data_IF_315667943629
#
_entry.id   IF_315667943629
#
_cell.length_a   1.000
_cell.length_b   1.000
_cell.length_c   1.000
_cell.angle_alpha   90.00
_cell.angle_beta   90.00
_cell.angle_gamma   90.00
#
_symmetry.space_group_name_H-M   'P 1'
#
loop_
_entity.id
_entity.type
_entity.pdbx_description
1 polymer ?
#
# COMPACT_ATOMS: atom_id res chain seq x y z
N UNK A 1 88.63 24.21 45.49
CA UNK A 1 87.89 24.83 44.35
C UNK A 1 86.34 24.76 44.75
N UNK A 2 85.45 25.30 45.32
CA UNK A 2 84.51 25.55 45.48
C UNK A 2 83.58 25.90 44.22
N UNK A 3 82.63 25.36 43.87
CA UNK A 3 81.92 25.69 42.32
C UNK A 3 80.92 26.52 43.08
N UNK A 4 81.10 28.01 42.43
CA UNK A 4 80.06 29.17 42.70
C UNK A 4 78.82 29.00 41.91
N UNK A 5 77.42 28.41 42.61
CA UNK A 5 76.19 27.81 42.54
C UNK A 5 75.38 29.82 42.41
N UNK A 6 75.22 30.10 40.68
CA UNK A 6 74.54 31.08 40.47
C UNK A 6 72.94 30.79 40.46
N UNK A 7 72.29 31.04 42.02
CA UNK A 7 71.24 31.23 42.09
C UNK A 7 70.27 32.37 41.19
N UNK A 8 69.92 31.44 40.32
CA UNK A 8 68.41 32.50 38.93
C UNK A 8 68.09 32.76 39.43
N UNK A 9 67.67 33.82 40.67
CA UNK A 9 66.16 34.30 40.92
C UNK A 9 65.52 34.65 39.70
N UNK A 10 64.42 34.14 38.98
CA UNK A 10 63.37 34.40 38.29
C UNK A 10 62.74 34.76 38.67
N UNK A 11 62.80 36.97 38.19
CA UNK A 11 62.06 38.00 38.88
C UNK A 11 60.63 37.52 38.61
N UNK A 12 59.58 36.87 39.27
CA UNK A 12 58.01 36.90 38.66
C UNK A 12 57.86 38.08 38.55
N UNK A 13 57.48 38.50 37.70
CA UNK A 13 56.61 39.77 36.86
C UNK A 13 55.26 39.68 37.15
N UNK A 14 54.60 40.37 38.30
CA UNK A 14 53.11 40.03 38.02
C UNK A 14 52.37 40.88 36.96
N UNK A 15 51.37 40.08 36.17
CA UNK A 15 50.41 41.22 35.37
C UNK A 15 49.78 42.56 36.36
N UNK A 16 49.72 43.25 34.75
CA UNK A 16 49.69 44.45 35.15
C UNK A 16 47.71 44.37 35.10
N UNK A 17 47.14 45.11 35.46
CA UNK A 17 45.82 45.17 35.63
C UNK A 17 45.28 45.76 34.31
N UNK A 18 45.96 46.73 33.94
CA UNK A 18 45.70 46.54 32.16
C UNK A 18 46.08 45.26 31.43
N UNK A 19 46.69 44.95 31.54
CA UNK A 19 47.32 43.67 30.74
C UNK A 19 46.01 42.55 30.86
N UNK A 20 45.52 42.08 32.27
CA UNK A 20 44.23 41.74 32.75
C UNK A 20 43.24 41.99 32.11
N UNK A 21 42.61 43.29 31.84
CA UNK A 21 41.64 43.66 31.00
C UNK A 21 41.56 43.80 29.68
N UNK A 22 43.07 43.68 29.22
CA UNK A 22 42.80 43.45 28.00
C UNK A 22 42.60 42.13 27.11
N UNK A 23 43.33 41.16 27.87
CA UNK A 23 42.93 39.70 27.98
C UNK A 23 41.84 39.39 28.10
N UNK A 24 41.04 40.07 29.12
CA UNK A 24 39.57 39.06 29.17
C UNK A 24 38.53 40.09 28.04
N UNK A 25 38.99 40.97 27.60
CA UNK A 25 38.41 41.62 26.57
C UNK A 25 38.39 40.56 24.94
N UNK A 26 39.80 40.46 24.91
CA UNK A 26 39.82 39.82 23.88
C UNK A 26 39.01 38.00 23.60
N UNK A 27 39.26 37.87 25.26
CA UNK A 27 39.11 36.48 25.32
C UNK A 27 37.38 36.61 25.27
N UNK A 28 36.77 37.44 25.92
CA UNK A 28 34.83 37.09 25.89
C UNK A 28 35.04 37.69 24.11
N UNK A 29 35.46 38.43 23.73
CA UNK A 29 35.28 38.58 21.68
C UNK A 29 35.74 37.52 21.46
N UNK A 30 36.76 36.71 21.75
CA UNK A 30 37.23 35.17 21.10
C UNK A 30 36.03 34.21 21.43
N UNK A 31 35.06 34.60 22.47
CA UNK A 31 34.67 33.29 22.51
C UNK A 31 33.17 34.05 22.25
N UNK A 32 32.83 34.70 22.06
CA UNK A 32 31.57 35.41 21.91
C UNK A 32 31.26 34.63 20.15
N UNK A 33 32.62 35.14 19.06
CA UNK A 33 33.16 34.66 18.22
C UNK A 33 32.86 33.28 18.21
N UNK A 34 33.53 31.85 18.67
CA UNK A 34 33.76 31.04 18.53
C UNK A 34 31.31 30.95 18.81
N UNK A 35 31.08 31.38 19.78
CA UNK A 35 29.52 30.96 19.80
C UNK A 35 28.81 31.14 18.68
N UNK A 36 29.05 32.52 17.99
CA UNK A 36 27.90 32.58 17.03
C UNK A 36 27.91 31.59 15.68
N UNK A 37 29.71 30.80 15.63
CA UNK A 37 29.99 29.92 14.67
C UNK A 37 29.38 28.80 15.03
N UNK A 38 29.53 28.60 16.16
CA UNK A 38 29.13 27.03 16.75
C UNK A 38 27.52 26.74 16.38
N UNK A 39 26.80 27.92 17.12
CA UNK A 39 24.92 27.78 16.58
C UNK A 39 24.62 27.77 15.53
N UNK A 40 24.77 28.29 14.43
CA UNK A 40 24.29 27.39 13.33
C UNK A 40 25.02 26.17 13.32
N UNK A 41 25.85 25.50 13.28
CA UNK A 41 26.43 24.44 13.18
C UNK A 41 26.06 23.04 14.01
N UNK A 42 25.32 23.54 14.72
CA UNK A 42 24.50 22.65 15.80
C UNK A 42 23.15 22.57 15.24
N UNK A 43 22.91 23.82 14.70
CA UNK A 43 21.57 23.90 14.31
C UNK A 43 21.63 22.78 12.89
N UNK A 44 22.62 22.83 11.96
CA UNK A 44 22.35 21.53 10.71
C UNK A 44 22.77 20.46 11.50
N UNK A 45 23.30 19.98 12.52
CA UNK A 45 23.64 18.92 13.12
C UNK A 45 22.87 18.22 13.22
N UNK A 46 21.55 18.93 13.91
CA UNK A 46 20.12 18.53 14.26
C UNK A 46 19.41 18.29 13.00
N UNK A 47 19.09 19.08 12.44
CA UNK A 47 18.11 19.03 11.30
C UNK A 47 18.59 18.28 10.26
N UNK A 48 19.87 18.26 9.30
CA UNK A 48 20.33 17.47 8.70
C UNK A 48 20.15 15.94 8.76
N UNK A 49 20.28 15.16 9.93
CA UNK A 49 19.67 14.01 9.84
C UNK A 49 18.51 13.62 9.93
N UNK A 50 17.82 14.32 10.78
CA UNK A 50 16.22 14.36 10.19
C UNK A 50 15.83 14.87 8.91
N UNK A 51 15.97 15.30 8.34
CA UNK A 51 16.09 15.31 6.72
C UNK A 51 16.45 13.84 5.84
N UNK A 52 17.58 13.33 6.14
CA UNK A 52 17.92 12.46 5.69
C UNK A 52 17.24 11.33 5.90
N UNK A 53 16.45 11.34 7.03
CA UNK A 53 15.66 10.33 7.57
C UNK A 53 14.36 10.52 7.49
N UNK A 54 13.47 11.68 6.61
CA UNK A 54 12.69 11.75 6.13
C UNK A 54 12.55 11.27 4.73
N UNK A 55 13.72 11.61 4.21
CA UNK A 55 14.06 11.21 2.49
C UNK A 55 13.90 9.37 2.69
N UNK A 56 14.56 8.79 3.52
CA UNK A 56 14.38 7.62 3.18
C UNK A 56 13.10 6.71 4.06
N UNK A 57 12.57 7.43 4.59
CA UNK A 57 11.10 7.16 4.87
C UNK A 57 10.17 7.24 4.03
N UNK A 58 10.73 8.15 2.92
CA UNK A 58 9.75 8.29 1.69
C UNK A 58 10.04 7.71 0.63
N UNK A 59 11.23 6.98 0.70
CA UNK A 59 11.58 6.26 -0.64
C UNK A 59 11.14 5.25 -0.07
N UNK A 60 11.10 4.39 0.78
CA UNK A 60 10.39 3.31 1.48
C UNK A 60 9.23 3.57 1.11
N UNK A 61 8.29 4.02 1.36
CA UNK A 61 7.04 4.12 1.43
C UNK A 61 6.47 4.09 -0.54
N UNK A 62 7.43 5.04 -1.06
CA UNK A 62 7.27 5.34 -2.75
C UNK A 62 7.66 4.06 -3.16
N UNK A 63 8.82 3.10 -2.92
CA UNK A 63 9.09 2.11 -3.70
C UNK A 63 8.17 0.81 -3.21
N UNK A 64 7.49 0.78 -2.37
CA UNK A 64 6.68 -0.08 -1.40
C UNK A 64 5.34 0.08 -2.58
N UNK A 65 4.50 0.71 -2.22
CA UNK A 65 3.78 1.32 -3.21
C UNK A 65 3.39 1.23 -4.32
N UNK A 66 4.79 1.73 -5.09
CA UNK A 66 4.73 1.76 -6.36
C UNK A 66 4.73 -0.11 -6.98
N UNK A 67 5.62 -0.90 -6.72
CA UNK A 67 5.83 -2.15 -6.59
C UNK A 67 4.59 -2.74 -6.65
N UNK A 68 3.63 -2.83 -5.73
CA UNK A 68 2.52 -3.66 -4.82
C UNK A 68 1.10 -2.41 -6.26
N UNK A 69 0.96 -1.50 -6.49
CA UNK A 69 0.66 -0.67 -7.55
C UNK A 69 0.61 -1.41 -8.71
N UNK A 70 1.82 -1.76 -9.37
CA UNK A 70 2.08 -2.72 -10.67
C UNK A 70 1.47 -3.83 -10.65
N UNK A 71 2.08 -4.31 -9.36
CA UNK A 71 1.23 -5.59 -9.59
C UNK A 71 0.01 -5.84 -9.67
N UNK A 72 -0.77 -4.72 -9.25
CA UNK A 72 -2.28 -4.77 -8.69
C UNK A 72 -3.05 -5.32 -10.28
N UNK A 73 -3.79 -6.50 -10.23
CA UNK A 73 -4.72 -6.72 -11.57
C UNK A 73 -3.69 -8.07 -12.04
N UNK A 74 -2.68 -8.43 -11.77
CA UNK A 74 -1.27 -9.35 -12.26
C UNK A 74 -2.83 -10.67 -12.23
N UNK A 75 -2.85 -11.40 -13.30
CA UNK A 75 -3.18 -12.86 -13.50
C UNK A 75 -2.63 -13.98 -13.46
N UNK A 76 -3.40 -15.18 -13.80
CA UNK A 76 -2.52 -16.40 -13.66
C UNK A 76 -1.62 -16.25 -14.23
N UNK A 77 -0.43 -17.10 -13.98
CA UNK A 77 0.79 -17.45 -14.97
C UNK A 77 0.41 -18.29 -15.83
N UNK A 78 -0.46 -18.94 -15.56
CA UNK A 78 -0.56 -20.41 -16.79
C UNK A 78 -1.99 -20.67 -16.82
N UNK A 79 -2.09 -20.27 -18.15
CA UNK A 79 -3.34 -20.68 -19.06
C UNK A 79 -5.26 -21.03 -18.41
N UNK A 80 -5.52 -19.97 -17.80
CA UNK A 80 -6.50 -19.68 -17.94
C UNK A 80 -6.48 -19.12 -18.82
N UNK A 81 -7.48 -19.16 -19.68
CA UNK A 81 -8.09 -18.89 -21.12
C UNK A 81 -8.43 -16.99 -21.29
N UNK A 82 -8.14 -16.84 -20.37
CA UNK A 82 -8.94 -15.59 -19.69
C UNK A 82 -8.25 -14.12 -19.49
N UNK A 83 -6.92 -14.76 -19.13
CA UNK A 83 -6.00 -13.45 -19.53
C UNK A 83 -5.85 -12.86 -17.81
N UNK A 84 -6.28 -10.99 -17.77
CA UNK A 84 -6.30 -10.67 -16.66
C UNK A 84 -6.85 -10.74 -15.50
N UNK A 85 -6.76 -10.22 -14.24
CA UNK A 85 -7.34 -10.87 -13.04
C UNK A 85 -8.81 -9.67 -13.12
N UNK A 86 -8.45 -8.16 -13.71
CA UNK A 86 -9.46 -7.26 -13.88
C UNK A 86 -10.62 -7.47 -14.75
N UNK A 87 -10.41 -8.76 -15.26
CA UNK A 87 -11.89 -9.31 -16.40
C UNK A 87 -12.79 -10.04 -15.48
N UNK A 88 -12.72 -10.18 -14.58
CA UNK A 88 -13.35 -10.90 -12.91
C UNK A 88 -13.65 -9.97 -11.97
N UNK A 89 -12.85 -9.43 -11.63
CA UNK A 89 -13.28 -8.57 -10.35
C UNK A 89 -12.30 -7.06 -10.54
N UNK A 90 -12.35 -6.37 -9.39
CA UNK A 90 -11.59 -4.71 -9.28
C UNK A 90 -10.52 -5.35 -8.46
N UNK A 91 -9.30 -4.90 -8.93
CA UNK A 91 -8.27 -5.34 -8.12
C UNK A 91 -7.74 -4.27 -7.43
N UNK A 92 -8.33 -3.05 -7.65
CA UNK A 92 -8.16 -1.90 -6.64
C UNK A 92 -9.51 -1.67 -5.95
N UNK A 93 -9.46 -1.57 -4.68
CA UNK A 93 -10.06 -1.18 -4.39
C UNK A 93 -10.37 -0.07 -3.21
N UNK A 94 -10.76 1.16 -2.83
CA UNK A 94 -10.89 2.44 -1.92
C UNK A 94 -11.40 1.90 -0.57
N UNK A 95 -10.64 0.68 -0.36
CA UNK A 95 -11.16 0.60 1.11
C UNK A 95 -10.45 -0.27 1.98
N UNK A 96 -10.26 -0.91 3.04
CA UNK A 96 -10.05 -2.27 3.92
C UNK A 96 -10.25 -3.19 3.67
N UNK A 97 -10.58 -4.48 3.61
CA UNK A 97 -10.67 -6.13 3.35
C UNK A 97 -9.85 -7.14 4.52
N UNK A 98 -10.89 -7.80 4.63
CA UNK A 98 -9.82 -8.70 5.50
C UNK A 98 -10.64 -9.12 6.65
N UNK A 99 -10.21 -9.84 7.72
CA UNK A 99 -10.58 -10.22 8.89
C UNK A 99 -10.85 -9.41 9.89
N UNK A 100 -9.31 -8.53 9.99
CA UNK A 100 -9.24 -7.28 11.16
C UNK A 100 -9.82 -6.01 10.50
N UNK A 101 -10.62 -5.84 11.42
CA UNK A 101 -11.97 -4.34 11.05
C UNK A 101 -12.12 -3.91 9.42
N UNK A 102 -12.60 -5.42 8.98
CA UNK A 102 -13.09 -4.90 7.51
C UNK A 102 -13.44 -3.33 7.50
N UNK A 103 -13.76 -2.70 6.20
CA UNK A 103 -15.04 -1.88 5.91
C UNK A 103 -16.05 -2.69 5.12
N UNK A 104 -16.73 -1.66 5.14
CA UNK A 104 -18.29 -2.13 4.34
C UNK A 104 -17.65 -1.92 3.00
N UNK A 105 -18.84 -3.05 1.64
CA UNK A 105 -18.42 -2.76 0.73
C UNK A 105 -18.73 -1.49 -0.06
N UNK A 106 -19.73 -0.62 0.63
CA UNK A 106 -20.23 0.48 0.43
C UNK A 106 -18.83 1.73 1.09
N UNK A 107 -17.99 1.20 1.39
CA UNK A 107 -17.20 2.53 1.81
C UNK A 107 -16.18 2.85 0.73
N UNK A 108 -15.82 4.54 0.36
CA UNK A 108 -14.81 5.02 -0.15
C UNK A 108 -14.13 5.53 1.21
N UNK A 109 -12.40 5.07 1.39
CA UNK A 109 -11.52 6.30 1.79
C UNK A 109 -10.37 6.30 0.83
N UNK A 110 -9.79 7.41 1.19
CA UNK A 110 -9.08 8.56 0.55
C UNK A 110 -7.49 7.68 1.01
N UNK A 111 -7.80 7.68 1.95
CA UNK A 111 -6.19 7.27 2.50
C UNK A 111 -6.22 5.94 2.86
N UNK A 112 -7.06 5.03 1.95
CA UNK A 112 -6.76 2.98 2.33
C UNK A 112 -6.83 2.66 0.56
N UNK A 113 -6.05 1.91 0.37
CA UNK A 113 -6.53 1.10 -0.94
C UNK A 113 -5.82 -0.35 -0.54
N UNK A 114 -6.76 -1.17 -0.90
CA UNK A 114 -6.24 -2.53 -0.81
C UNK A 114 -5.99 -3.16 -2.49
N UNK A 115 -4.86 -3.47 -2.94
CA UNK A 115 -4.38 -4.02 -3.50
C UNK A 115 -4.29 -5.68 -4.10
N UNK A 116 -4.27 -6.04 -4.84
CA UNK A 116 -4.65 -7.78 -5.40
C UNK A 116 -4.19 -7.97 -6.43
N UNK A 117 -3.25 -8.91 -6.33
CA UNK A 117 -2.78 -9.81 -7.55
C UNK A 117 -3.04 -11.36 -7.59
N UNK A 118 -2.51 -12.30 -8.54
CA UNK A 118 -2.00 -13.49 -8.53
C UNK A 118 -0.72 -13.39 -8.50
N UNK A 119 -0.18 -14.25 -7.66
CA UNK A 119 1.85 -13.83 -7.80
C UNK A 119 2.21 -15.60 -8.73
N UNK A 120 3.14 -15.47 -9.61
CA UNK A 120 3.80 -16.31 -10.05
C UNK A 120 4.09 -17.26 -9.00
N UNK A 121 3.30 -17.87 -9.33
CA UNK A 121 3.54 -19.33 -8.29
C UNK A 121 2.56 -20.74 -9.23
N UNK A 122 2.36 -21.95 -8.70
CA UNK A 122 1.94 -22.96 -8.86
C UNK A 122 0.77 -23.31 -8.60
N UNK A 123 0.46 -22.38 -7.61
CA UNK A 123 -0.99 -22.43 -6.48
C UNK A 123 -2.19 -22.34 -7.55
N UNK A 124 -2.13 -22.75 -8.68
CA UNK A 124 -3.00 -22.70 -9.73
C UNK A 124 -3.94 -24.00 -10.25
N UNK A 125 -5.55 -24.16 -10.07
CA UNK A 125 -5.86 -24.92 -10.38
C UNK A 125 -7.66 -25.10 -11.04
N UNK A 126 -8.34 -25.80 -11.45
CA UNK A 126 -10.24 -25.68 -11.58
C UNK A 126 -10.58 -26.55 -11.02
N UNK A 127 -11.83 -26.34 -10.51
CA UNK A 127 -12.73 -27.11 -10.47
C UNK A 127 -13.00 -28.49 -11.18
N UNK A 128 -13.07 -29.81 -10.50
CA UNK A 128 -13.21 -30.97 -11.22
C UNK A 128 -14.76 -31.66 -11.26
N UNK A 129 -15.19 -31.21 -9.76
CA UNK A 129 -16.57 -31.27 -9.55
C UNK A 129 -17.41 -30.46 -8.98
N UNK A 130 -18.61 -29.81 -9.97
CA UNK A 130 -19.49 -29.06 -9.09
C UNK A 130 -19.60 -28.84 -7.79
N UNK A 131 -19.26 -28.04 -7.31
CA UNK A 131 -19.91 -27.72 -5.78
C UNK A 131 -21.44 -27.97 -5.41
N UNK A 132 -22.18 -28.99 -4.30
CA UNK A 132 -23.20 -29.61 -3.81
C UNK A 132 -24.15 -28.09 -3.60
N UNK A 133 -23.00 -27.40 -2.04
CA UNK A 133 -23.97 -26.38 -1.94
C UNK A 133 -22.55 -25.21 -1.53
N UNK A 134 -22.47 -24.00 -0.77
CA UNK A 134 -21.42 -23.08 -0.52
C UNK A 134 -20.41 -23.01 0.37
N UNK A 135 -21.21 -24.30 1.24
CA UNK A 135 -20.37 -24.80 2.37
C UNK A 135 -19.24 -26.33 2.16
N UNK A 136 -19.01 -26.45 0.80
CA UNK A 136 -18.92 -27.67 0.14
C UNK A 136 -17.44 -27.46 0.09
N UNK A 137 -16.86 -28.82 0.50
CA UNK A 137 -15.37 -29.00 0.27
C UNK A 137 -15.10 -28.75 -1.70
N UNK A 138 -14.07 -28.03 -2.11
CA UNK A 138 -13.61 -27.61 -3.41
C UNK A 138 -12.79 -29.40 -3.90
N UNK A 139 -13.73 -30.25 -4.76
CA UNK A 139 -12.94 -30.80 -5.68
C UNK A 139 -12.22 -30.02 -6.81
N UNK A 140 -10.58 -30.25 -6.96
CA UNK A 140 -9.86 -29.65 -7.59
C UNK A 140 -9.28 -30.77 -8.79
N UNK A 141 -8.88 -30.21 -9.85
CA UNK A 141 -7.70 -30.72 -10.75
C UNK A 141 -6.64 -31.00 -10.65
N UNK A 142 -5.96 -32.40 -10.04
CA UNK A 142 -4.38 -32.16 -10.24
C UNK A 142 -4.10 -31.68 -11.28
N UNK A 143 -3.00 -31.07 -10.80
CA UNK A 143 -1.89 -30.26 -11.30
C UNK A 143 -1.16 -31.13 -12.16
N UNK A 144 -0.70 -31.00 -13.70
CA UNK A 144 0.49 -31.41 -14.29
C UNK A 144 1.61 -31.65 -14.53
N UNK A 145 1.98 -30.08 -13.76
CA UNK A 145 3.31 -30.19 -13.73
C UNK A 145 3.97 -29.78 -12.07
N UNK A 146 3.47 -30.44 -11.27
CA UNK A 146 4.10 -30.38 -10.43
C UNK A 146 5.72 -31.02 -9.77
N UNK A 147 6.08 -30.69 -9.53
CA UNK A 147 7.46 -31.72 -9.02
C UNK A 147 7.06 -33.01 -8.46
N UNK A 148 7.98 -33.87 -8.86
CA UNK A 148 7.29 -35.39 -8.53
C UNK A 148 7.20 -35.83 -6.99
N UNK A 149 7.85 -35.14 -6.21
CA UNK A 149 7.40 -35.10 -4.60
C UNK A 149 6.62 -34.32 -4.25
N UNK A 150 5.92 -33.23 -4.62
CA UNK A 150 5.23 -32.65 -4.17
C UNK A 150 3.20 -32.67 -4.12
N UNK A 151 3.35 -33.82 -4.70
CA UNK A 151 1.64 -34.28 -4.62
C UNK A 151 1.05 -33.30 -5.89
N UNK A 152 -0.26 -34.08 -5.81
CA UNK A 152 -1.17 -33.57 -7.20
C UNK A 152 -1.67 -32.44 -7.04
N UNK A 153 -1.40 -31.09 -6.13
CA UNK A 153 -1.97 -30.16 -5.54
C UNK A 153 -0.35 -29.39 -5.18
N UNK A 154 0.00 -29.40 -5.66
CA UNK A 154 1.69 -28.45 -5.59
C UNK A 154 1.33 -26.67 -5.55
N UNK A 155 2.22 -26.88 -4.48
CA UNK A 155 2.18 -25.04 -4.19
C UNK A 155 0.88 -24.45 -3.26
N UNK A 156 -0.32 -25.19 -3.15
CA UNK A 156 -1.29 -25.00 -2.20
C UNK A 156 -1.26 -25.36 -0.62
N UNK A 157 -0.86 -24.56 0.45
CA UNK A 157 -0.84 -24.92 1.61
C UNK A 157 -2.28 -24.05 2.96
N UNK A 158 -2.29 -24.67 4.11
CA UNK A 158 -3.12 -24.67 4.71
C UNK A 158 -2.60 -23.50 5.26
N UNK A 159 -3.80 -22.17 5.59
CA UNK A 159 -3.03 -20.88 5.63
C UNK A 159 -3.61 -19.61 4.27
N UNK A 160 -3.16 -20.61 3.30
CA UNK A 160 -3.13 -19.80 2.09
C UNK A 160 -4.17 -19.23 1.18
N UNK A 161 -4.65 -17.73 1.18
CA UNK A 161 -5.48 -17.22 0.99
C UNK A 161 -5.79 -17.35 -0.61
N UNK A 162 -6.52 -17.64 -1.29
CA UNK A 162 -7.31 -18.18 -2.63
C UNK A 162 -8.35 -17.26 -3.21
N UNK A 163 -8.13 -17.45 -4.35
CA UNK A 163 -9.81 -16.72 -4.95
C UNK A 163 -9.98 -18.18 -5.93
N UNK A 164 -11.67 -17.90 -6.08
CA UNK A 164 -11.97 -18.87 -6.91
C UNK A 164 -13.21 -18.31 -7.58
N UNK A 165 -12.90 -18.02 -9.11
CA UNK A 165 -13.92 -17.31 -10.04
C UNK A 165 -14.26 -18.19 -10.92
N UNK A 166 -15.43 -17.58 -12.09
CA UNK A 166 -15.94 -18.47 -13.19
C UNK A 166 -16.23 -17.32 -14.14
N UNK A 167 -16.65 -18.06 -15.61
CA UNK A 167 -16.53 -17.27 -16.39
C UNK A 167 -17.69 -16.01 -16.36
N UNK A 168 -18.41 -15.94 -15.74
CA UNK A 168 -19.49 -15.17 -15.52
C UNK A 168 -19.00 -13.69 -14.56
N UNK A 169 -17.85 -13.92 -13.77
CA UNK A 169 -17.48 -12.82 -13.16
C UNK A 169 -17.51 -12.99 -11.99
N UNK A 170 -18.49 -14.16 -11.85
CA UNK A 170 -18.20 -14.76 -9.80
C UNK A 170 -17.01 -14.90 -9.45
N UNK A 171 -16.75 -14.46 -8.36
CA UNK A 171 -15.58 -14.77 -7.22
C UNK A 171 -16.04 -14.73 -5.92
N UNK A 172 -15.23 -15.59 -5.54
CA UNK A 172 -15.04 -15.88 -3.79
C UNK A 172 -13.40 -15.76 -3.40
N UNK A 173 -13.10 -15.24 -2.35
CA UNK A 173 -11.90 -15.60 -1.24
C UNK A 173 -11.76 -15.80 -0.32
N UNK A 174 -11.05 -16.98 0.16
CA UNK A 174 -10.89 -17.85 1.33
C UNK A 174 -9.58 -17.67 1.38
N UNK A 175 -9.50 -18.53 2.86
CA UNK A 175 -8.48 -19.07 3.23
C UNK A 175 -8.56 -20.16 3.62
N UNK A 176 -7.40 -21.43 2.62
CA UNK A 176 -7.13 -22.59 2.72
C UNK A 176 -7.19 -23.41 4.33
N UNK A 177 -8.35 -24.17 5.13
CA UNK A 177 -8.20 -24.41 6.30
C UNK A 177 -7.66 -25.88 6.46
N UNK A 178 -7.20 -26.87 5.25
CA UNK A 178 -7.04 -28.29 4.51
C UNK A 178 -7.15 -28.56 3.45
N UNK A 179 -5.67 -28.92 2.85
CA UNK A 179 -5.57 -29.49 1.56
C UNK A 179 -4.86 -30.98 1.83
N UNK A 180 -6.28 -31.58 0.93
CA UNK A 180 -6.31 -32.99 1.05
C UNK A 180 -5.95 -33.18 -0.08
N UNK A 181 -4.58 -33.91 -0.55
CA UNK A 181 -3.32 -34.07 -1.85
C UNK A 181 -4.02 -35.09 -2.60
N UNK A 182 -4.14 -36.31 -1.54
CA UNK A 182 -4.61 -37.41 -2.27
C UNK A 182 -6.06 -37.69 -3.10
N UNK A 183 -6.72 -36.51 -2.33
CA UNK A 183 -8.42 -36.47 -3.17
C UNK A 183 -8.59 -35.44 -3.70
N UNK A 184 -7.68 -34.64 -4.00
CA UNK A 184 -7.39 -33.46 -4.66
C UNK A 184 -8.79 -32.56 -4.12
N UNK A 185 -8.55 -31.93 -2.77
CA UNK A 185 -9.80 -31.63 -2.19
C UNK A 185 -9.03 -30.46 -1.12
N UNK A 186 -9.23 -29.01 -1.47
CA UNK A 186 -9.03 -27.72 -0.52
C UNK A 186 -10.77 -27.51 0.22
N UNK A 187 -9.98 -27.38 1.62
CA UNK A 187 -10.98 -27.03 2.50
C UNK A 187 -11.31 -26.08 3.02
N UNK A 188 -12.33 -25.25 3.32
CA UNK A 188 -12.73 -23.74 3.69
C UNK A 188 -13.39 -23.82 4.54
N UNK A 189 -13.26 -24.39 5.58
CA UNK A 189 -14.43 -24.57 7.16
C UNK A 189 -14.37 -23.45 7.28
N UNK A 190 -15.76 -23.06 7.73
CA UNK A 190 -16.31 -21.93 8.60
C UNK A 190 -16.24 -20.77 7.33
N UNK A 191 -16.45 -20.79 6.12
CA UNK A 191 -16.19 -19.98 5.54
C UNK A 191 -17.22 -20.16 3.96
N UNK A 192 -18.50 -19.89 4.30
CA UNK A 192 -18.98 -20.20 3.10
C UNK A 192 -18.86 -19.39 2.15
N UNK A 193 -19.05 -19.89 0.73
CA UNK A 193 -18.91 -19.31 -0.76
C UNK A 193 -20.38 -18.11 -1.33
N UNK A 194 -20.15 -17.47 -2.00
CA UNK A 194 -21.34 -16.48 -2.26
C UNK A 194 -22.36 -17.94 -3.20
N UNK A 195 -21.75 -18.55 -3.67
CA UNK A 195 -22.58 -19.40 -4.36
C UNK A 195 -21.58 -21.11 -4.50
N UNK A 196 -22.51 -22.00 -4.98
CA UNK A 196 -21.76 -23.25 -5.45
C UNK A 196 -21.43 -22.77 -6.47
N UNK A 197 -19.66 -23.22 -6.85
CA UNK A 197 -19.16 -23.14 -8.30
C UNK A 197 -19.45 -24.93 -9.20
N UNK A 198 -19.28 -24.34 -10.66
CA UNK A 198 -19.62 -25.37 -11.47
C UNK A 198 -17.92 -25.71 -11.99
N UNK A 199 -17.83 -27.31 -12.50
CA UNK A 199 -16.74 -27.21 -13.36
C UNK A 199 -16.07 -26.24 -14.02
N UNK A 200 -14.77 -26.57 -13.72
CA UNK A 200 -14.22 -25.24 -15.10
C UNK A 200 -13.78 -24.01 -14.11
N UNK A 201 -14.61 -23.66 -13.27
CA UNK A 201 -13.88 -22.74 -12.04
C UNK A 201 -12.73 -22.58 -11.58
N UNK A 202 -11.81 -21.36 -11.83
CA UNK A 202 -10.27 -21.57 -11.52
C UNK A 202 -10.24 -21.24 -10.27
N UNK A 203 -9.31 -21.70 -9.71
CA UNK A 203 -8.67 -21.79 -8.11
C UNK A 203 -7.33 -21.34 -8.07
N UNK A 204 -6.95 -20.11 -7.57
CA UNK A 204 -5.77 -19.78 -7.73
C UNK A 204 -5.56 -19.33 -6.09
N UNK A 205 -3.98 -18.85 -6.08
CA UNK A 205 -3.77 -18.47 -4.67
C UNK A 205 -3.89 -17.21 -5.02
N UNK A 206 -4.20 -15.59 -4.01
CA UNK A 206 -3.79 -14.51 -4.29
C UNK A 206 -3.47 -13.73 -3.12
N UNK A 207 -2.60 -12.61 -3.96
CA UNK A 207 -2.58 -11.47 -2.91
C UNK A 207 -3.32 -10.61 -2.75
N UNK A 208 -3.19 -10.47 -1.31
CA UNK A 208 -4.69 -9.10 -1.41
C UNK A 208 -3.80 -8.07 -0.36
N UNK A 209 -3.27 -7.02 -0.31
CA UNK A 209 -2.78 -6.15 0.80
C UNK A 209 -3.58 -4.70 0.92
N UNK A 210 -3.89 -4.49 2.04
CA UNK A 210 -4.52 -3.15 1.91
C UNK A 210 -3.49 -2.12 2.86
N UNK A 211 -3.27 -0.91 2.25
CA UNK A 211 -2.39 -0.45 2.65
C UNK A 211 -3.40 1.24 3.01
N UNK A 212 -2.83 1.79 4.16
CA UNK A 212 -3.68 2.62 4.83
C UNK A 212 -2.82 3.30 5.82
N UNK A 213 -3.82 4.71 6.08
CA UNK A 213 -2.43 5.73 6.95
C UNK A 213 -3.56 5.55 8.08
N UNK A 214 -2.95 4.63 9.62
CA UNK A 214 -2.86 4.93 11.42
C UNK A 214 -2.86 6.49 11.42
N UNK A 215 -3.85 7.22 11.37
CA UNK A 215 -4.07 8.76 12.46
C UNK A 215 -3.56 8.39 13.78
N UNK A 216 -3.68 7.68 14.40
CA UNK A 216 -3.64 7.59 15.57
C UNK A 216 -1.99 7.31 15.99
N UNK A 217 -1.21 6.53 15.34
CA UNK A 217 0.50 6.08 15.54
C UNK A 217 1.00 7.05 14.04
N UNK A 218 0.21 7.66 13.10
CA UNK A 218 0.76 8.55 12.20
C UNK A 218 1.97 7.47 11.57
N UNK A 219 1.40 6.32 10.98
CA UNK A 219 2.00 5.65 9.90
C UNK A 219 1.29 4.60 9.06
N UNK A 220 2.36 4.62 7.87
CA UNK A 220 1.51 3.85 6.46
C UNK A 220 1.42 2.46 7.34
N UNK A 221 0.53 2.03 7.19
CA UNK A 221 0.21 0.23 7.87
C UNK A 221 -0.13 -0.34 6.41
N UNK A 222 0.52 -1.65 6.32
CA UNK A 222 0.22 -2.44 5.19
C UNK A 222 -0.66 -3.57 6.60
N UNK A 223 -1.39 -4.34 5.87
CA UNK A 223 -2.36 -5.40 6.40
C UNK A 223 -2.45 -7.01 4.71
N UNK A 224 -2.64 -7.68 5.15
CA UNK A 224 -2.14 -8.98 4.79
C UNK A 224 -3.76 -9.60 4.02
N UNK A 225 -5.03 -8.83 4.50
CA UNK A 225 -6.47 -9.59 4.85
C UNK A 225 -6.38 -10.83 5.98
N UNK A 226 -5.58 -11.20 6.38
CA UNK A 226 -5.09 -12.10 7.56
C UNK A 226 -5.23 -11.59 8.97
N UNK A 227 -3.94 -12.14 9.84
CA UNK A 227 -3.81 -11.55 10.79
C UNK A 227 -2.84 -10.81 11.19
N UNK A 228 -2.41 -10.14 10.15
CA UNK A 228 -0.49 -9.16 10.13
C UNK A 228 -1.15 -7.87 9.71
N UNK A 229 -0.61 -6.85 10.41
CA UNK A 229 -0.74 -5.93 10.32
C UNK A 229 0.30 -4.70 11.21
N UNK A 230 1.09 -4.66 10.37
CA UNK A 230 2.03 -4.20 10.44
C UNK A 230 2.93 -2.45 9.68
N UNK A 231 3.47 -2.07 10.61
CA UNK A 231 3.70 -0.76 10.17
C UNK A 231 4.82 -0.79 9.38
N UNK A 232 4.98 0.20 7.88
CA UNK A 232 5.84 -0.01 7.01
C UNK A 232 6.84 1.22 7.07
N UNK A 233 6.37 2.59 7.40
CA UNK A 233 6.78 3.80 7.34
C UNK A 233 5.95 4.65 8.63
N UNK A 234 6.95 5.10 9.47
CA UNK A 234 6.36 6.18 10.64
C UNK A 234 6.53 7.59 9.81
N UNK A 235 5.90 8.43 10.73
CA UNK A 235 5.35 9.78 10.82
C UNK A 235 4.89 10.21 9.64
N UNK A 236 4.19 9.19 8.96
CA UNK A 236 3.36 9.64 8.02
C UNK A 236 2.29 10.38 8.22
N UNK A 237 1.95 11.48 7.47
CA UNK A 237 1.05 12.67 8.41
C UNK A 237 -0.35 12.80 7.49
N UNK A 238 -0.04 12.17 6.17
CA UNK A 238 -1.31 12.62 4.92
C UNK A 238 -1.25 11.45 4.39
N UNK A 239 -1.96 11.14 3.65
CA UNK A 239 -1.84 9.96 2.78
C UNK A 239 -3.16 9.94 1.57
N UNK A 240 -3.20 10.17 0.77
CA UNK A 240 -4.02 10.32 -0.81
C UNK A 240 -3.92 9.49 -1.71
N UNK A 241 -5.09 8.65 -2.00
CA UNK A 241 -5.09 7.68 -3.21
C UNK A 241 -6.66 8.51 -4.08
N UNK A 242 -5.74 9.07 -5.42
CA UNK A 242 -6.93 9.33 -6.57
C UNK A 242 -7.14 8.59 -7.74
N UNK A 243 -8.03 8.44 -8.09
CA UNK A 243 -8.46 7.14 -8.98
C UNK A 243 -8.59 7.83 -10.42
N UNK A 244 -7.95 7.32 -11.69
CA UNK A 244 -8.36 7.77 -12.84
C UNK A 244 -8.71 7.03 -13.88
N UNK A 245 -9.61 6.74 -14.62
CA UNK A 245 -10.17 5.49 -15.40
C UNK A 245 -10.98 5.95 -16.89
N UNK A 246 -11.28 4.59 -17.33
CA UNK A 246 -11.83 4.65 -18.50
C UNK A 246 -13.00 5.62 -18.67
N UNK A 247 -13.10 6.33 -19.24
CA UNK A 247 -14.45 7.24 -19.73
C UNK A 247 -15.95 6.59 -19.31
N UNK A 248 -15.69 5.30 -20.67
CA UNK A 248 -16.21 3.96 -20.98
C UNK A 248 -17.17 3.37 -19.66
N UNK A 249 -18.20 2.77 -19.95
CA UNK A 249 -18.57 1.72 -18.78
C UNK A 249 -17.61 0.55 -19.45
N UNK A 250 -17.39 0.07 -18.28
CA UNK A 250 -16.56 -1.81 -18.37
C UNK A 250 -17.09 -2.13 -19.42
N UNK A 251 -16.36 -3.41 -20.47
CA UNK A 251 -17.26 -4.17 -20.88
C UNK A 251 -16.80 -5.49 -20.21
N UNK A 252 -16.02 -6.21 -19.21
CA UNK A 252 -16.12 -7.18 -18.56
C UNK A 252 -15.87 -6.95 -17.06
N UNK A 253 -16.41 -7.96 -16.50
CA UNK A 253 -17.07 -9.69 -17.04
C UNK A 253 -17.98 -9.71 -17.45
N UNK A 254 -18.07 -10.44 -18.69
CA UNK A 254 -18.88 -10.82 -19.10
C UNK A 254 -19.62 -12.45 -19.36
N UNK A 255 -20.58 -12.41 -18.99
CA UNK A 255 -21.25 -13.89 -19.05
C UNK A 255 -20.96 -14.78 -20.16
N UNK A 256 -21.01 -16.14 -20.21
CA UNK A 256 -20.71 -16.47 -21.00
C UNK A 256 -22.51 -16.61 -22.29
N UNK A 257 -21.97 -16.23 -23.40
CA UNK A 257 -23.61 -16.18 -24.51
C UNK A 257 -24.48 -17.62 -24.37
N UNK A 258 -25.46 -16.83 -24.08
CA UNK A 258 -26.77 -18.17 -24.07
C UNK A 258 -26.99 -18.66 -22.74
N UNK A 259 -26.05 -18.68 -22.11
CA UNK A 259 -25.92 -18.87 -20.36
C UNK A 259 -26.99 -18.25 -19.97
N UNK A 260 -28.13 -17.57 -19.76
CA UNK A 260 -29.04 -17.06 -18.97
C UNK A 260 -28.51 -16.08 -17.78
N UNK A 261 -27.43 -16.43 -17.78
CA UNK A 261 -27.08 -15.61 -16.69
C UNK A 261 -26.23 -14.18 -16.49
N UNK A 262 -27.01 -13.54 -15.48
CA UNK A 262 -26.59 -12.35 -15.22
C UNK A 262 -25.38 -11.70 -14.18
N UNK A 263 -25.04 -10.51 -14.56
CA UNK A 263 -24.53 -9.99 -13.66
C UNK A 263 -24.30 -8.43 -13.16
N UNK A 264 -23.30 -8.09 -12.14
CA UNK A 264 -23.39 -6.15 -12.30
C UNK A 264 -23.66 -5.85 -13.56
N UNK A 265 -22.76 -6.08 -14.62
CA UNK A 265 -22.48 -5.53 -16.03
C UNK A 265 -23.62 -5.78 -17.07
N UNK A 266 -23.91 -6.66 -16.85
CA UNK A 266 -24.81 -7.67 -18.13
C UNK A 266 -25.77 -8.36 -17.34
N UNK A 267 -27.16 -8.29 -17.96
CA UNK A 267 -28.94 -8.67 -17.38
C UNK A 267 -28.49 -10.09 -18.09
N UNK A 268 -29.33 -11.10 -18.29
CA UNK A 268 -29.84 -12.38 -18.27
C UNK A 268 -29.58 -12.78 -20.03
N UNK A 269 -30.14 -11.26 -20.71
CA UNK A 269 -29.98 -11.25 -22.10
C UNK A 269 -28.49 -11.09 -23.02
N UNK A 270 -28.07 -10.82 -21.96
CA UNK A 270 -26.08 -9.84 -22.10
C UNK A 270 -26.21 -8.81 -22.85
N UNK A 271 -27.70 -7.97 -22.20
CA UNK A 271 -27.10 -6.27 -22.18
C UNK A 271 -26.86 -5.63 -21.59
N UNK A 272 -25.55 -5.16 -21.83
CA UNK A 272 -24.81 -3.95 -20.86
C UNK A 272 -25.77 -3.43 -19.85
N UNK A 273 -25.72 -3.14 -18.38
CA UNK A 273 -26.73 -2.58 -17.40
C UNK A 273 -26.03 -1.57 -17.77
N UNK A 274 -26.88 0.00 -17.64
CA UNK A 274 -26.65 1.47 -17.97
C UNK A 274 -25.29 1.87 -16.73
N UNK A 275 -24.61 2.17 -17.34
CA UNK A 275 -23.54 3.02 -16.16
C UNK A 275 -23.02 4.28 -16.83
N UNK A 276 -23.01 5.59 -15.95
CA UNK A 276 -22.76 6.34 -16.57
C UNK A 276 -21.26 6.38 -17.45
N UNK A 277 -21.44 7.29 -18.94
CA UNK A 277 -20.14 7.88 -19.11
C UNK A 277 -19.59 8.99 -19.00
N UNK A 278 -18.47 9.03 -18.80
CA UNK A 278 -17.39 10.63 -18.38
C UNK A 278 -16.99 11.06 -19.41
N UNK A 279 -16.72 12.19 -19.31
CA UNK A 279 -16.01 12.89 -20.36
C UNK A 279 -14.64 12.83 -19.47
N UNK A 280 -13.95 12.75 -20.64
CA UNK A 280 -12.10 12.61 -20.06
C UNK A 280 -11.49 13.88 -20.26
N UNK A 281 -10.50 13.78 -19.35
CA UNK A 281 -10.00 14.85 -19.04
C UNK A 281 -8.75 14.91 -19.76
N UNK A 282 -7.91 16.19 -19.24
CA UNK A 282 -6.52 16.01 -20.39
C UNK A 282 -5.97 14.52 -20.59
N UNK A 283 -5.77 13.78 -21.08
CA UNK A 283 -5.13 12.80 -21.69
C UNK A 283 -6.11 11.41 -21.53
N UNK A 284 -7.29 11.80 -22.09
CA UNK A 284 -7.95 10.57 -22.20
C UNK A 284 -8.66 9.89 -21.04
N UNK A 285 -8.20 9.95 -19.52
CA UNK A 285 -8.44 9.47 -18.49
C UNK A 285 -9.45 10.43 -17.78
N UNK A 286 -10.86 9.60 -16.98
CA UNK A 286 -11.33 10.50 -16.14
C UNK A 286 -11.21 10.43 -14.99
N UNK A 287 -11.33 11.47 -13.90
CA UNK A 287 -10.79 11.39 -12.57
C UNK A 287 -11.96 10.70 -11.97
N UNK A 288 -12.37 9.18 -11.10
CA UNK A 288 -12.77 8.69 -11.14
C UNK A 288 -13.17 9.63 -9.46
N UNK A 289 -14.84 10.30 -9.48
CA UNK A 289 -14.77 10.61 -7.97
C UNK A 289 -15.22 9.15 -6.51
N UNK A 290 -15.04 9.45 -5.64
CA UNK A 290 -14.86 8.59 -4.43
C UNK A 290 -16.46 8.49 -4.65
N UNK A 291 -17.61 9.21 -4.59
CA UNK A 291 -19.02 8.87 -4.65
C UNK A 291 -19.08 7.55 -5.79
N UNK A 292 -18.88 7.77 -6.63
CA UNK A 292 -19.56 7.16 -7.78
C UNK A 292 -18.29 5.71 -7.64
N UNK A 293 -17.64 5.50 -7.03
CA UNK A 293 -17.18 4.37 -6.68
C UNK A 293 -17.26 3.52 -5.71
N UNK A 294 -19.00 3.73 -5.08
CA UNK A 294 -19.48 3.43 -4.10
C UNK A 294 -20.76 3.04 -4.38
N UNK A 295 -21.19 3.59 -5.27
CA UNK A 295 -22.71 3.62 -5.30
C UNK A 295 -23.32 2.84 -6.37
N UNK A 296 -22.76 2.02 -6.95
CA UNK A 296 -23.22 0.07 -7.35
C UNK A 296 -23.86 0.81 -8.80
N UNK A 297 -23.85 -0.01 -9.52
CA UNK A 297 -24.42 -1.38 -9.24
C UNK A 297 -22.87 -2.36 -8.84
N UNK A 298 -23.35 -2.94 -7.56
CA UNK A 298 -22.27 -4.04 -7.15
C UNK A 298 -22.12 -5.42 -7.82
N UNK A 299 -20.73 -5.72 -7.72
CA UNK A 299 -20.66 -7.18 -7.98
C UNK A 299 -19.81 -8.01 -7.15
N UNK A 300 -20.19 -9.15 -7.52
CA UNK A 300 -18.99 -10.16 -6.29
C UNK A 300 -20.62 -10.38 -5.28
N UNK A 301 -20.03 -11.17 -4.13
CA UNK A 301 -21.27 -11.70 -3.66
C UNK A 301 -20.58 -11.31 -1.88
N UNK A 302 -21.68 -11.51 -0.74
CA UNK A 302 -21.12 -11.18 0.51
C UNK A 302 -19.99 -10.24 0.69
N UNK A 303 -18.87 -10.33 1.99
CA UNK A 303 -18.41 -9.41 2.06
C UNK A 303 -17.56 -8.92 1.00
N UNK A 304 -17.26 -9.80 -0.32
CA UNK A 304 -16.69 -9.63 -1.21
C UNK A 304 -16.72 -8.33 -2.32
N UNK A 305 -18.05 -8.39 -2.37
CA UNK A 305 -18.72 -7.01 -3.15
C UNK A 305 -17.80 -5.63 -3.32
N UNK A 306 -18.11 -5.52 -4.45
CA UNK A 306 -17.25 -4.35 -4.91
C UNK A 306 -18.11 -3.73 -5.78
N UNK A 307 -18.45 -1.63 -6.55
CA UNK A 307 -18.78 -1.35 -7.12
C UNK A 307 -17.83 -1.76 -8.89
N UNK A 308 -19.17 -1.53 -10.09
CA UNK A 308 -18.65 -1.88 -11.21
C UNK A 308 -17.60 -0.83 -11.32
N UNK A 309 -17.75 0.62 -10.68
CA UNK A 309 -17.12 1.73 -11.54
C UNK A 309 -16.11 1.22 -11.27
N UNK A 310 -15.20 0.46 -9.79
CA UNK A 310 -13.79 0.06 -9.76
C UNK A 310 -12.98 -0.52 -10.85
N UNK A 311 -14.13 -1.66 -11.98
CA UNK A 311 -13.44 -2.05 -12.96
C UNK A 311 -12.71 -1.28 -14.30
N UNK A 312 -12.84 0.88 -14.06
CA UNK A 312 -12.68 1.44 -14.70
C UNK A 312 -11.25 1.41 -14.30
N UNK A 313 -10.78 1.73 -13.67
CA UNK A 313 -9.54 2.16 -12.67
C UNK A 313 -8.43 1.91 -13.47
N UNK A 314 -7.45 2.91 -14.05
CA UNK A 314 -6.19 2.57 -14.78
C UNK A 314 -5.17 3.03 -14.72
N UNK A 315 -4.98 4.29 -13.48
CA UNK A 315 -4.09 5.15 -13.12
C UNK A 315 -4.23 5.27 -11.62
N UNK A 316 -3.56 5.53 -10.93
CA UNK A 316 -4.07 6.08 -9.24
C UNK A 316 -3.10 6.92 -9.28
N UNK A 317 -3.11 8.47 -8.86
CA UNK A 317 -1.86 8.88 -8.22
C UNK A 317 -2.52 8.77 -6.47
N UNK A 318 -1.06 8.99 -5.91
CA UNK A 318 -0.76 8.29 -4.31
C UNK A 318 0.21 9.55 -4.44
N UNK A 319 -0.08 10.14 -3.25
CA UNK A 319 0.07 11.56 -2.37
C UNK A 319 0.58 11.39 -0.78
N UNK A 320 1.34 11.42 -0.54
CA UNK A 320 2.24 11.11 0.73
C UNK A 320 2.78 12.15 1.96
N UNK A 321 2.33 12.29 2.68
CA UNK A 321 3.46 13.82 3.42
C UNK A 321 4.00 12.93 4.76
N UNK A 322 5.30 13.09 4.70
CA UNK A 322 5.72 12.78 6.34
C UNK A 322 6.13 14.21 7.13
N UNK A 323 6.21 14.18 8.13
CA UNK A 323 6.87 14.78 9.09
C UNK A 323 8.27 14.25 10.02
N UNK A 324 8.98 15.60 10.61
CA UNK A 324 10.00 15.00 11.33
C UNK A 324 9.69 14.66 12.46
N UNK A 325 10.19 13.40 13.19
CA UNK A 325 10.01 12.99 13.93
C UNK A 325 10.02 13.52 15.42
N UNK A 326 10.96 14.39 15.68
CA UNK A 326 11.05 14.96 16.84
C UNK A 326 10.25 16.79 16.80
N UNK A 327 8.96 16.48 17.76
CA UNK A 327 8.44 17.86 17.86
C UNK A 327 9.09 19.29 17.55
N UNK A 328 10.39 19.11 17.94
CA UNK A 328 11.63 20.25 18.87
C UNK A 328 11.95 20.84 17.05
N UNK A 329 11.74 20.13 16.70
CA UNK A 329 12.42 20.09 14.70
C UNK A 329 10.67 20.95 14.06
N UNK A 330 9.91 20.94 14.81
CA UNK A 330 8.40 21.40 14.00
C UNK A 330 7.87 22.60 14.26
N UNK A 331 7.62 23.09 13.29
CA UNK A 331 6.85 24.71 13.92
C UNK A 331 5.38 24.69 13.82
N UNK A 332 4.95 26.03 14.22
CA UNK A 332 3.24 26.19 14.61
C UNK A 332 3.23 26.25 13.19
N UNK A 333 3.24 26.26 12.14
CA UNK A 333 2.76 27.19 10.69
C UNK A 333 1.83 26.27 10.06
N UNK A 334 0.57 25.84 10.26
CA UNK A 334 0.14 24.81 9.51
C UNK A 334 0.07 24.42 7.94
N UNK A 335 0.65 25.73 7.30
CA UNK A 335 1.00 25.25 6.04
C UNK A 335 2.31 24.52 5.52
N UNK A 336 3.38 24.64 6.55
CA UNK A 336 4.55 24.08 6.86
C UNK A 336 4.02 22.72 7.48
N UNK A 337 3.68 22.67 8.62
CA UNK A 337 3.19 21.65 9.40
C UNK A 337 2.02 21.01 9.67
N UNK A 338 1.40 19.61 9.15
CA UNK A 338 0.51 18.98 9.72
C UNK A 338 -0.11 18.68 10.47
N UNK A 339 1.05 18.87 11.55
CA UNK A 339 0.86 18.59 13.17
C UNK A 339 2.27 19.34 13.84
N UNK A 340 1.59 21.21 14.28
CA UNK A 340 2.27 21.66 14.87
C UNK A 340 3.51 21.27 16.30
N UNK A 341 4.28 21.91 16.22
CA UNK A 341 5.77 21.06 16.94
C UNK A 341 5.57 22.35 18.58
N UNK A 342 7.01 21.88 18.63
CA UNK A 342 7.08 23.36 19.61
C UNK A 342 8.71 24.04 19.07
N UNK A 343 9.13 24.06 18.15
CA UNK A 343 9.83 24.89 17.61
C UNK A 343 9.42 26.64 17.73
N UNK A 344 10.41 27.38 18.20
CA UNK A 344 10.11 28.67 18.17
C UNK A 344 10.28 29.61 16.88
N UNK A 345 10.00 29.98 16.44
CA UNK A 345 10.18 30.93 15.44
C UNK A 345 11.47 31.70 15.55
N UNK A 346 12.39 31.88 14.26
CA UNK A 346 13.50 32.02 14.27
C UNK A 346 14.69 30.70 14.54
N UNK A 347 14.26 29.51 14.97
CA UNK A 347 15.18 28.66 15.35
C UNK A 347 14.41 27.59 13.70
N UNK A 348 15.39 26.35 14.73
CA UNK A 348 15.54 25.31 13.13
C UNK A 348 14.44 24.59 13.10
N UNK A 349 13.85 24.55 11.92
CA UNK A 349 12.92 23.62 11.82
C UNK A 349 12.85 23.03 10.67
N UNK A 350 12.12 21.84 10.45
CA UNK A 350 12.14 21.03 9.21
C UNK A 350 10.80 20.22 8.72
N UNK A 351 10.60 21.64 7.67
CA UNK A 351 8.80 21.61 7.22
C UNK A 351 8.73 19.73 6.87
N UNK A 352 7.06 19.34 6.72
CA UNK A 352 6.79 18.22 6.39
C UNK A 352 7.37 18.26 4.83
N UNK A 353 7.49 17.02 4.83
CA UNK A 353 8.24 16.55 2.96
C UNK A 353 6.86 15.94 1.91
N UNK A 354 6.26 16.09 1.34
CA UNK A 354 5.21 15.84 0.48
C UNK A 354 5.64 15.16 -0.87
N UNK A 355 5.40 14.07 -1.30
CA UNK A 355 5.79 13.25 -2.91
C UNK A 355 4.35 13.46 -3.07
N UNK A 356 4.10 13.43 -4.28
CA UNK A 356 2.92 12.79 -5.28
C UNK A 356 3.34 12.30 -6.40
N UNK A 357 3.15 10.61 -7.05
CA UNK A 357 3.55 9.95 -8.04
C UNK A 357 2.04 9.21 -8.62
N UNK A 358 2.19 8.97 -9.93
CA UNK A 358 1.19 8.46 -10.32
C UNK A 358 1.32 7.12 -10.96
N UNK A 359 0.94 6.14 -10.93
CA UNK A 359 0.98 4.37 -11.65
C UNK A 359 -0.02 4.22 -12.32
N UNK A 360 0.12 3.40 -13.44
CA UNK A 360 -0.73 3.18 -14.49
C UNK A 360 -0.34 1.55 -14.22
N UNK A 361 -1.24 0.54 -13.27
CA UNK A 361 -0.59 -0.67 -13.42
C UNK A 361 -0.93 -1.61 -14.92
N UNK A 362 0.10 -2.12 -15.41
CA UNK A 362 0.39 -2.84 -16.94
C UNK A 362 -0.86 -3.90 -16.80
N UNK A 363 -1.52 -4.70 -15.93
CA UNK A 363 -2.81 -5.31 -16.17
C UNK A 363 -3.89 -4.89 -16.20
N UNK A 364 -3.76 -3.41 -15.68
CA UNK A 364 -5.20 -3.06 -15.81
C UNK A 364 -5.43 -2.43 -17.36
N UNK A 365 -3.88 -2.35 -18.00
CA UNK A 365 -4.21 -1.57 -19.17
C UNK A 365 -4.10 -2.51 -20.83
N UNK A 366 -3.51 -3.77 -20.30
CA UNK A 366 -3.83 -4.74 -21.34
C UNK A 366 -4.43 -4.94 -22.11
N UNK A 367 -5.88 -4.50 -21.95
CA UNK A 367 -7.14 -4.98 -22.80
C UNK A 367 -7.61 -3.53 -23.54
N UNK A 368 -6.56 -2.87 -23.55
CA UNK A 368 -7.31 -1.21 -24.32
C UNK A 368 -6.93 -1.17 -25.49
#
# INVERSE_FOLDING_TARGET
>A
MRPVLLDRRSSQAGYTLIELLVSTAIMVTVTGAIFSLMNPAQGNAQTQPEVADMQQRMRVGNETLFKELMMAGAGPYQGSVTGSLVRYFAPILPRRIGRLNPDLPTTFKDDAITLSYIPNSYSQTTISSAMPNVSAELKVTNQSNCPADAGGLCGFTQGMDVIIFDTSGNFDMFTITEVQDAAAHLQHRGQDLSKPYDIGASVTQIVSNTFYLNRQTNQLMRYNGGTNDVPLVDNVVDLKFQYFGDPNPPLAPQPLIGSGEENCLYDALGNPKPLPTLNPDEGSLAMLPGAMLVDGPMCGGGSNQYDADLLRIRKVRVTMRVQAADPSLRGADTALFKNPGTSRGGQKFVPDYSISFEVSPRNLNLTR
#
